data_IF_043269216305
#
_entry.id   IF_043269216305
#
_cell.length_a   1.000
_cell.length_b   1.000
_cell.length_c   1.000
_cell.angle_alpha   90.00
_cell.angle_beta   90.00
_cell.angle_gamma   90.00
#
_symmetry.space_group_name_H-M   'P 1'
#
loop_
_entity.id
_entity.type
_entity.pdbx_description
1 polymer ?
#
# COMPACT_ATOMS: atom_id res chain seq x y z
N UNK A 1 -47.14 -19.29 0.09
CA UNK A 1 -46.14 -20.34 0.70
C UNK A 1 -45.72 -20.97 -0.55
N UNK A 2 -44.43 -20.70 -1.09
CA UNK A 2 -43.87 -21.43 -2.22
C UNK A 2 -42.74 -21.54 -2.07
N UNK A 3 -42.16 -22.42 -1.71
CA UNK A 3 -40.67 -23.43 -1.12
C UNK A 3 -39.91 -23.33 -2.42
N UNK A 4 -38.96 -23.00 -2.18
CA UNK A 4 -37.89 -23.13 -3.89
C UNK A 4 -36.49 -23.66 -2.79
N UNK A 5 -36.39 -25.02 -3.50
CA UNK A 5 -35.89 -25.60 -2.94
C UNK A 5 -34.10 -25.34 -3.75
N UNK A 6 -33.10 -25.45 -2.71
CA UNK A 6 -31.57 -25.31 -2.81
C UNK A 6 -31.13 -26.40 -3.77
N UNK A 7 -30.57 -26.04 -5.06
CA UNK A 7 -30.17 -27.33 -5.65
C UNK A 7 -28.51 -26.94 -5.36
N UNK A 8 -28.04 -28.40 -4.93
CA UNK A 8 -26.92 -28.16 -4.22
C UNK A 8 -25.91 -29.07 -5.42
N UNK A 9 -25.12 -28.28 -6.29
CA UNK A 9 -24.09 -28.74 -7.73
C UNK A 9 -22.91 -28.64 -6.78
N UNK A 10 -22.41 -30.25 -7.13
CA UNK A 10 -21.52 -30.91 -6.77
C UNK A 10 -19.82 -30.39 -7.95
N UNK A 11 -18.82 -30.02 -7.07
CA UNK A 11 -17.31 -30.15 -7.72
C UNK A 11 -17.57 -30.88 -8.65
N UNK A 12 -16.62 -30.51 -9.70
CA UNK A 12 -15.46 -31.49 -10.14
C UNK A 12 -14.63 -29.93 -11.74
N UNK A 13 -13.80 -29.25 -11.35
CA UNK A 13 -13.12 -28.95 -12.45
C UNK A 13 -11.17 -29.26 -11.71
N UNK A 14 -10.44 -29.44 -13.03
CA UNK A 14 -9.69 -29.98 -12.83
C UNK A 14 -8.29 -28.95 -11.73
N UNK A 15 -7.71 -29.35 -11.02
CA UNK A 15 -7.01 -28.65 -10.30
C UNK A 15 -5.59 -28.69 -10.92
N UNK A 16 -5.87 -27.70 -12.40
CA UNK A 16 -3.95 -27.53 -12.87
C UNK A 16 -3.72 -25.87 -12.16
N UNK A 17 -2.61 -27.02 -11.48
CA UNK A 17 -1.25 -26.05 -10.72
C UNK A 17 -0.38 -25.07 -11.91
N UNK A 18 -1.11 -23.93 -12.03
CA UNK A 18 -0.47 -22.87 -12.91
C UNK A 18 0.75 -22.14 -11.20
N UNK A 19 1.60 -22.34 -11.62
CA UNK A 19 2.90 -21.28 -9.99
C UNK A 19 2.70 -20.00 -11.45
N UNK A 20 1.43 -19.28 -10.56
CA UNK A 20 1.41 -18.05 -10.73
C UNK A 20 2.13 -17.35 -9.68
N UNK A 21 3.54 -17.51 -10.21
CA UNK A 21 4.72 -16.22 -9.70
C UNK A 21 4.49 -15.30 -10.09
N UNK A 22 3.39 -14.84 -9.81
CA UNK A 22 2.72 -12.99 -9.78
C UNK A 22 4.21 -12.59 -8.96
N UNK A 23 5.11 -11.84 -9.34
CA UNK A 23 6.04 -10.29 -9.54
C UNK A 23 6.66 -9.93 -7.99
N UNK A 24 6.21 -11.21 -6.72
CA UNK A 24 6.35 -11.32 -5.35
C UNK A 24 7.10 -12.72 -4.98
N UNK A 25 7.48 -13.15 -5.45
CA UNK A 25 8.82 -14.11 -5.30
C UNK A 25 10.00 -14.20 -5.74
N UNK A 26 10.34 -12.42 -4.84
CA UNK A 26 11.86 -12.35 -3.97
C UNK A 26 12.41 -12.96 -3.13
N UNK A 27 12.34 -14.42 -3.39
CA UNK A 27 12.95 -14.76 -2.20
C UNK A 27 14.59 -14.38 -2.41
N UNK A 28 14.73 -13.70 -1.44
CA UNK A 28 15.98 -13.27 -0.88
C UNK A 28 17.33 -14.09 -0.82
N UNK A 29 17.40 -15.13 -1.29
CA UNK A 29 18.18 -16.57 -1.32
C UNK A 29 19.87 -16.24 -1.63
N UNK A 30 20.44 -15.43 -1.18
CA UNK A 30 21.82 -15.24 -1.10
C UNK A 30 22.56 -15.27 -0.06
N UNK A 31 22.35 -16.45 0.19
CA UNK A 31 23.51 -17.21 1.02
C UNK A 31 24.71 -18.14 0.26
N UNK A 32 25.43 -18.19 0.64
CA UNK A 32 26.92 -18.69 0.16
C UNK A 32 27.27 -18.56 -1.54
N UNK A 33 28.11 -17.24 -1.36
CA UNK A 33 29.23 -16.89 -2.40
C UNK A 33 30.43 -15.63 -1.77
N UNK A 34 30.32 -15.27 -0.16
CA UNK A 34 30.79 -13.93 0.30
C UNK A 34 31.84 -14.45 0.62
N UNK A 35 32.49 -15.38 0.49
CA UNK A 35 33.91 -15.40 1.29
C UNK A 35 35.19 -14.58 0.10
N UNK A 36 34.95 -14.16 -1.20
CA UNK A 36 36.05 -13.21 -1.35
C UNK A 36 35.94 -12.13 -2.48
N UNK A 37 35.05 -11.32 -2.41
CA UNK A 37 34.52 -10.20 -2.79
C UNK A 37 34.59 -9.09 -2.08
N UNK A 38 36.33 -8.18 -1.96
CA UNK A 38 36.38 -7.09 -1.51
C UNK A 38 35.68 -5.84 -0.68
N UNK A 39 36.29 -5.96 0.40
CA UNK A 39 36.32 -5.02 1.71
C UNK A 39 35.05 -3.60 1.25
N UNK A 40 35.64 -3.35 -0.06
CA UNK A 40 34.97 -1.32 -0.05
C UNK A 40 33.89 -1.79 -0.90
N UNK A 41 33.19 -2.40 -1.22
CA UNK A 41 32.18 -2.80 -1.71
C UNK A 41 30.93 -3.56 -0.74
N UNK A 42 31.06 -4.48 0.28
CA UNK A 42 30.92 -4.39 1.15
C UNK A 42 30.58 -3.37 2.58
N UNK A 43 31.51 -2.53 2.49
CA UNK A 43 31.52 -1.29 3.09
C UNK A 43 30.53 -0.36 2.89
N UNK A 44 30.90 -0.33 1.09
CA UNK A 44 29.24 0.77 0.80
C UNK A 44 27.97 0.06 0.92
N UNK A 45 28.42 -1.16 0.87
CA UNK A 45 26.86 -1.81 1.10
C UNK A 45 25.93 -1.60 2.56
N UNK A 46 27.23 -1.93 3.48
CA UNK A 46 26.46 -1.53 4.99
C UNK A 46 26.46 0.38 4.86
N UNK A 47 27.36 1.20 4.27
CA UNK A 47 26.56 2.50 4.67
C UNK A 47 25.10 2.49 4.12
N UNK A 48 24.88 2.44 2.90
CA UNK A 48 23.88 2.27 2.11
C UNK A 48 22.45 1.59 3.31
N UNK A 49 23.08 0.62 3.74
CA UNK A 49 22.20 -0.05 4.97
C UNK A 49 21.87 0.68 6.09
N UNK A 50 22.83 1.52 6.30
CA UNK A 50 22.61 2.05 8.08
C UNK A 50 22.18 3.33 8.02
N UNK A 51 22.12 3.88 6.67
CA UNK A 51 21.61 5.06 6.04
C UNK A 51 20.13 5.00 5.80
N UNK A 52 19.73 3.76 5.08
CA UNK A 52 18.28 3.19 5.09
C UNK A 52 17.64 3.09 6.48
N UNK A 53 18.06 2.62 7.09
CA UNK A 53 17.35 2.31 8.43
C UNK A 53 17.43 3.16 9.26
N UNK A 54 18.45 4.54 9.58
CA UNK A 54 18.30 5.60 9.80
C UNK A 54 17.28 6.41 9.55
N UNK A 55 17.37 6.24 8.54
CA UNK A 55 15.76 7.66 7.90
C UNK A 55 14.72 6.80 7.61
N UNK A 56 14.29 5.34 7.77
CA UNK A 56 13.42 4.91 7.99
C UNK A 56 12.12 5.51 8.41
N UNK A 57 11.77 6.27 9.26
CA UNK A 57 10.72 6.67 9.78
C UNK A 57 10.31 7.78 8.86
N UNK A 58 10.88 8.52 8.55
CA UNK A 58 11.28 9.69 7.31
C UNK A 58 10.69 9.36 5.95
N UNK A 59 11.46 8.70 5.77
CA UNK A 59 11.18 7.45 4.08
C UNK A 59 9.65 6.74 4.27
N UNK A 60 9.02 6.06 4.97
CA UNK A 60 7.87 5.51 5.21
C UNK A 60 6.79 6.80 5.75
N UNK A 61 7.11 7.69 6.56
CA UNK A 61 5.69 9.49 6.39
C UNK A 61 6.35 9.85 4.95
N UNK A 62 7.12 9.58 4.25
CA UNK A 62 6.95 10.63 2.96
C UNK A 62 6.44 9.47 1.81
N UNK A 63 6.54 8.34 1.99
CA UNK A 63 6.03 7.21 0.89
C UNK A 63 4.62 7.62 1.25
N UNK A 64 4.18 7.14 2.55
CA UNK A 64 2.72 7.22 2.57
C UNK A 64 2.15 9.01 2.62
N UNK A 65 2.66 10.11 2.82
CA UNK A 65 1.93 11.50 2.30
C UNK A 65 2.03 11.22 0.76
N UNK A 66 2.71 10.70 0.17
CA UNK A 66 2.85 10.91 -1.32
C UNK A 66 1.67 10.14 -2.14
N UNK A 67 1.31 8.63 -1.43
CA UNK A 67 0.22 7.88 -1.48
C UNK A 67 -1.20 8.48 -1.93
N UNK A 68 -1.32 9.11 -0.25
CA UNK A 68 -2.62 10.08 0.06
C UNK A 68 -2.64 11.38 -0.98
N UNK A 69 -1.50 12.25 -1.01
CA UNK A 69 -1.86 13.18 -2.21
C UNK A 69 -1.90 12.53 -3.43
N UNK A 70 -1.37 11.77 -3.96
CA UNK A 70 -1.84 11.03 -5.45
C UNK A 70 -3.14 10.60 -5.40
N UNK A 71 -3.31 9.79 -4.48
CA UNK A 71 -4.49 8.67 -4.80
C UNK A 71 -5.68 9.41 -4.41
N UNK A 72 -5.86 10.30 -3.20
CA UNK A 72 -7.10 11.16 -2.40
C UNK A 72 -7.40 11.91 -2.64
N UNK A 73 -6.30 13.39 -3.75
CA UNK A 73 -6.58 14.55 -3.78
C UNK A 73 -7.66 14.74 -4.47
N UNK A 74 -8.00 14.09 -5.82
CA UNK A 74 -8.76 14.46 -6.40
C UNK A 74 -10.68 14.16 -6.39
N UNK A 75 -10.51 12.54 -5.30
CA UNK A 75 -11.59 12.25 -4.49
C UNK A 75 -12.08 13.45 -3.74
N UNK A 76 -11.08 13.61 -2.59
CA UNK A 76 -11.21 14.75 -1.37
C UNK A 76 -11.34 15.95 -2.28
N UNK A 77 -11.57 16.45 -3.46
CA UNK A 77 -11.85 17.84 -3.97
C UNK A 77 -13.15 17.21 -4.65
N UNK A 78 -13.55 16.80 -5.09
CA UNK A 78 -14.85 16.14 -4.95
C UNK A 78 -15.98 16.36 -4.40
N UNK A 79 -15.26 16.01 -3.09
CA UNK A 79 -16.28 15.61 -1.99
C UNK A 79 -16.40 17.69 -1.15
N UNK A 80 -15.27 18.45 -1.38
CA UNK A 80 -15.36 18.94 -0.53
C UNK A 80 -16.22 20.55 -0.91
N UNK A 81 -16.95 20.40 -2.45
CA UNK A 81 -18.17 20.93 -2.63
C UNK A 81 -19.24 20.52 -1.85
N UNK A 82 -19.68 19.28 -1.53
CA UNK A 82 -20.95 19.04 -0.68
C UNK A 82 -20.50 18.80 0.69
N UNK A 83 -19.47 18.94 1.53
CA UNK A 83 -18.91 19.35 2.70
C UNK A 83 -18.84 20.75 3.10
N UNK A 84 -19.09 21.33 2.09
CA UNK A 84 -18.54 22.75 2.28
C UNK A 84 -20.46 23.78 2.51
N UNK A 85 -21.50 22.93 1.52
CA UNK A 85 -22.51 23.04 1.17
C UNK A 85 -23.62 22.52 2.62
N UNK A 86 -22.93 21.71 3.36
CA UNK A 86 -23.55 20.92 4.52
C UNK A 86 -24.39 21.78 5.06
N UNK A 87 -25.42 21.85 5.67
CA UNK A 87 -25.92 22.74 6.89
C UNK A 87 -26.11 21.94 8.43
N UNK A 88 -25.67 20.51 8.27
CA UNK A 88 -25.56 19.81 9.57
C UNK A 88 -24.29 20.26 9.82
N UNK A 89 -24.04 19.34 11.10
CA UNK A 89 -22.42 19.25 11.84
C UNK A 89 -21.71 18.80 11.03
N UNK A 90 -20.54 18.85 10.88
CA UNK A 90 -19.39 18.08 10.09
C UNK A 90 -19.08 17.19 10.99
N UNK A 91 -18.93 15.87 10.92
CA UNK A 91 -18.05 14.44 11.37
C UNK A 91 -17.09 14.99 11.52
N UNK A 92 -16.14 14.21 12.48
CA UNK A 92 -14.64 14.70 12.81
C UNK A 92 -13.55 14.39 11.37
N UNK A 93 -14.46 13.15 10.45
CA UNK A 93 -13.39 12.85 9.15
C UNK A 93 -13.96 13.57 8.28
N UNK A 94 -15.13 14.11 8.16
CA UNK A 94 -15.77 15.29 7.12
C UNK A 94 -14.64 16.69 7.57
N UNK A 95 -14.72 16.98 8.55
CA UNK A 95 -13.89 18.23 9.22
C UNK A 95 -12.02 17.74 8.77
N UNK A 96 -11.69 16.44 8.80
CA UNK A 96 -10.24 16.17 8.69
C UNK A 96 -9.96 16.29 7.22
N UNK A 97 -10.80 15.90 6.17
CA UNK A 97 -10.91 15.90 4.78
C UNK A 97 -10.89 17.52 4.12
N UNK A 98 -11.53 18.27 4.87
CA UNK A 98 -11.33 19.93 4.69
C UNK A 98 -9.76 19.95 5.18
N UNK A 99 -9.32 20.03 6.71
CA UNK A 99 -7.94 20.39 7.03
C UNK A 99 -6.58 19.66 5.98
N UNK A 100 -7.27 18.20 5.71
CA UNK A 100 -5.89 17.91 4.76
C UNK A 100 -5.87 18.58 3.14
N UNK A 101 -7.41 19.18 2.81
CA UNK A 101 -7.21 19.05 1.50
C UNK A 101 -6.70 20.82 1.15
N UNK A 102 -6.70 21.49 2.71
CA UNK A 102 -6.09 22.77 3.18
C UNK A 102 -4.70 22.97 3.23
N UNK A 103 -4.11 22.16 3.84
CA UNK A 103 -2.72 21.65 3.97
C UNK A 103 -1.57 21.15 2.67
N UNK A 104 -2.95 20.71 1.48
CA UNK A 104 -2.07 19.85 0.10
C UNK A 104 -2.85 20.27 -1.10
N UNK A 105 -3.20 21.75 -0.92
CA UNK A 105 -4.19 22.43 -2.17
C UNK A 105 -2.89 22.54 -2.90
#
# INVERSE_FOLDING_TARGET
MVTASMSKFPSNLPATRAMDGGRRGLLVSTMIAASQVNDSRTELLQKYLKKSEENKAKNDKERLDGYYKRNYKDYFGFVEGSLKGKKEELSESEKGILDWLQRNK
#
